data_IF_659326320558
#
_entry.id   IF_659326320558
#
_cell.length_a   1.000
_cell.length_b   1.000
_cell.length_c   1.000
_cell.angle_alpha   90.00
_cell.angle_beta   90.00
_cell.angle_gamma   90.00
#
_symmetry.space_group_name_H-M   'P 1'
#
loop_
_entity.id
_entity.type
_entity.pdbx_description
1 polymer ?
#
# COMPACT_ATOMS: atom_id res chain seq x y z
N UNK A 1 15.15 -10.72 -13.00
CA UNK A 1 13.90 -10.22 -11.74
C UNK A 1 13.10 -8.84 -12.31
N UNK A 2 12.42 -9.20 -12.80
CA UNK A 2 11.20 -7.77 -13.63
C UNK A 2 10.10 -8.09 -12.41
N UNK A 3 10.09 -7.15 -11.42
CA UNK A 3 8.98 -6.73 -10.18
C UNK A 3 8.42 -6.10 -11.01
N UNK A 4 7.45 -6.32 -11.63
CA UNK A 4 6.45 -5.25 -12.31
C UNK A 4 4.83 -5.39 -12.51
N UNK A 5 4.58 -6.43 -11.89
CA UNK A 5 2.97 -6.69 -11.38
C UNK A 5 2.52 -6.75 -10.08
N UNK A 6 1.77 -6.05 -9.35
CA UNK A 6 1.13 -6.15 -8.18
C UNK A 6 0.74 -7.41 -7.37
N UNK A 7 0.12 -8.11 -8.45
CA UNK A 7 -0.20 -9.65 -8.19
C UNK A 7 0.94 -10.87 -7.55
N UNK A 8 1.95 -10.03 -7.12
CA UNK A 8 3.24 -10.80 -6.94
C UNK A 8 3.28 -10.70 -5.30
N UNK A 9 2.89 -9.49 -4.47
CA UNK A 9 2.38 -9.01 -3.05
C UNK A 9 2.06 -10.51 -2.52
N UNK A 10 1.43 -11.44 -3.19
CA UNK A 10 0.27 -11.82 -2.27
C UNK A 10 -0.97 -11.62 -1.61
N UNK A 11 -2.10 -12.22 -1.00
CA UNK A 11 -2.97 -11.50 -0.18
C UNK A 11 -2.17 -10.46 0.68
N UNK A 12 -3.03 -9.64 0.96
CA UNK A 12 -2.71 -8.70 1.66
C UNK A 12 -2.36 -9.14 3.39
N UNK A 13 -1.06 -8.23 3.33
CA UNK A 13 -0.70 -9.13 4.65
C UNK A 13 -0.95 -7.91 6.00
N UNK A 14 -1.87 -8.33 6.41
CA UNK A 14 -3.03 -7.52 7.68
C UNK A 14 -1.97 -7.90 8.86
N UNK A 15 -1.55 -6.29 8.97
CA UNK A 15 -0.88 -6.03 10.26
C UNK A 15 -1.94 -5.95 11.53
N UNK A 16 -1.38 -5.96 12.67
CA UNK A 16 -2.47 -5.39 13.71
C UNK A 16 -1.90 -3.99 14.09
N UNK A 17 -3.19 -3.42 14.08
CA UNK A 17 -3.13 -1.87 14.19
C UNK A 17 -2.23 -1.72 15.68
N UNK A 18 -0.84 -0.95 15.94
CA UNK A 18 -0.63 -0.29 17.19
C UNK A 18 -0.89 1.11 16.95
N UNK A 19 -2.16 1.46 17.81
CA UNK A 19 -2.42 2.52 18.06
C UNK A 19 -3.99 3.16 18.47
N UNK A 20 -4.80 4.74 18.70
CA UNK A 20 -5.79 4.25 18.84
C UNK A 20 -6.41 3.75 17.33
N UNK A 21 -7.58 3.39 17.21
CA UNK A 21 -8.69 2.74 16.59
C UNK A 21 -8.52 4.29 15.34
N UNK A 22 -8.03 3.86 14.61
CA UNK A 22 -8.55 5.12 13.03
C UNK A 22 -10.11 5.41 13.04
N UNK A 23 -10.20 6.34 13.64
CA UNK A 23 -11.67 6.45 13.27
C UNK A 23 -12.33 6.26 12.03
N UNK A 24 -11.80 6.76 10.97
CA UNK A 24 -11.75 6.79 9.48
C UNK A 24 -11.25 5.71 8.63
N UNK A 25 -11.59 5.26 7.77
CA UNK A 25 -11.30 4.32 6.76
C UNK A 25 -10.12 4.71 6.02
N UNK A 26 -10.01 5.73 5.64
CA UNK A 26 -9.10 7.20 5.18
C UNK A 26 -7.84 7.47 5.43
N UNK A 27 -7.62 7.17 7.00
CA UNK A 27 -6.78 7.43 8.21
C UNK A 27 -5.27 6.46 8.00
N UNK A 28 -5.72 5.20 7.02
CA UNK A 28 -4.88 3.89 6.73
C UNK A 28 -3.97 4.08 5.72
N UNK A 29 -4.48 5.20 4.76
CA UNK A 29 -3.53 5.89 3.67
C UNK A 29 -2.98 6.67 3.88
N UNK A 30 -1.72 6.93 3.12
CA UNK A 30 -0.77 7.94 3.38
C UNK A 30 -0.78 7.91 1.54
N UNK A 31 -0.05 9.29 1.03
CA UNK A 31 0.50 9.18 -0.21
C UNK A 31 1.81 9.32 0.21
N UNK A 32 2.48 8.65 -0.85
CA UNK A 32 3.84 8.70 -1.30
C UNK A 32 4.20 9.51 -1.67
N UNK A 33 5.48 10.46 -1.16
CA UNK A 33 6.08 11.27 -1.33
C UNK A 33 6.72 11.42 -2.85
N UNK A 34 6.68 10.58 -3.63
CA UNK A 34 7.93 9.81 -4.51
C UNK A 34 7.24 9.97 -5.53
N UNK A 35 5.47 9.12 -5.83
CA UNK A 35 4.82 8.82 -6.97
C UNK A 35 3.55 9.57 -6.90
N UNK A 36 3.10 10.19 -5.64
CA UNK A 36 1.87 10.74 -5.26
C UNK A 36 0.66 9.54 -4.77
N UNK A 37 0.94 8.06 -4.98
CA UNK A 37 -0.17 7.31 -4.76
C UNK A 37 -0.37 7.15 -3.19
N UNK A 38 -1.84 6.90 -3.45
CA UNK A 38 -2.14 6.39 -2.19
C UNK A 38 -1.72 5.21 -1.70
N UNK A 39 -0.89 4.77 -0.66
CA UNK A 39 -0.59 4.02 -0.22
C UNK A 39 -1.26 3.27 1.53
N UNK A 40 -1.75 1.84 1.31
CA UNK A 40 -2.49 1.47 2.23
C UNK A 40 -1.73 0.84 3.29
N UNK A 41 -1.56 1.45 4.61
CA UNK A 41 -0.40 1.15 5.60
C UNK A 41 -0.75 -0.25 6.33
N UNK A 42 -1.94 -0.57 5.93
CA UNK A 42 -2.09 -2.07 6.28
C UNK A 42 -1.98 -3.28 5.34
N UNK A 43 -1.55 -3.05 4.14
CA UNK A 43 -1.06 -3.85 3.84
C UNK A 43 0.82 -3.69 3.19
N UNK A 44 1.35 -4.22 4.13
CA UNK A 44 2.27 -4.81 3.94
C UNK A 44 3.47 -4.58 2.92
N UNK A 45 2.84 -5.61 1.29
CA UNK A 45 3.32 -5.23 0.55
C UNK A 45 3.45 -3.86 -0.41
N UNK A 46 2.71 -3.00 -0.12
CA UNK A 46 2.35 -1.72 -0.64
C UNK A 46 3.66 -1.00 -0.13
N UNK A 47 3.24 -1.02 1.81
CA UNK A 47 4.67 -0.44 2.13
C UNK A 47 6.09 -0.46 1.68
N UNK A 48 6.43 -1.91 1.79
CA UNK A 48 7.75 -2.19 1.26
C UNK A 48 8.18 -2.13 -0.23
N UNK A 49 7.29 -1.74 -1.19
CA UNK A 49 7.19 -1.36 -2.61
C UNK A 49 7.74 -0.05 -2.15
N UNK A 50 6.69 0.74 -1.69
CA UNK A 50 7.23 2.11 -1.62
C UNK A 50 8.23 3.15 -1.17
N UNK A 51 9.17 1.84 -0.21
CA UNK A 51 10.13 2.09 0.23
C UNK A 51 11.12 2.25 -0.68
N UNK A 52 11.18 1.48 -1.76
CA UNK A 52 12.19 1.35 -2.62
C UNK A 52 12.53 2.48 -3.39
N UNK A 53 13.91 3.23 -3.77
CA UNK A 53 13.64 4.13 -4.58
C UNK A 53 13.64 4.06 -5.98
N UNK A 54 12.87 4.66 -6.64
CA UNK A 54 12.44 4.81 -8.14
C UNK A 54 11.18 3.36 -8.62
N UNK A 55 10.72 3.34 -7.76
CA UNK A 55 9.56 2.71 -7.62
C UNK A 55 8.09 3.46 -8.49
N UNK A 56 7.30 2.35 -9.42
CA UNK A 56 6.53 2.71 -10.53
C UNK A 56 4.87 2.12 -9.55
N UNK A 57 4.21 3.47 -9.83
CA UNK A 57 2.88 3.13 -9.11
C UNK A 57 1.95 1.76 -9.01
N UNK A 58 1.64 1.35 -8.31
CA UNK A 58 0.72 0.35 -8.42
C UNK A 58 -0.68 0.45 -8.86
N UNK A 59 -0.54 -0.94 -10.05
CA UNK A 59 -1.40 -0.61 -10.56
C UNK A 59 -3.23 -1.16 -9.48
N UNK A 60 -4.13 0.11 -9.42
CA UNK A 60 -4.88 -0.35 -8.35
C UNK A 60 -5.77 -1.09 -8.88
N UNK A 61 -6.36 -2.56 -8.42
CA UNK A 61 -7.40 -2.60 -8.54
C UNK A 61 -8.41 -2.23 -7.96
N UNK A 62 -9.69 -2.61 -8.46
CA UNK A 62 -10.65 -1.40 -8.31
C UNK A 62 -11.49 -1.57 -7.45
N UNK A 63 -11.44 -0.48 -6.21
CA UNK A 63 -12.02 0.24 -4.75
C UNK A 63 -13.19 -1.15 -4.99
N UNK A 64 -13.36 -2.07 -4.12
CA UNK A 64 -14.76 -2.85 -4.07
C UNK A 64 -15.07 -1.99 -3.05
N UNK A 65 -16.15 -1.50 -3.56
CA UNK A 65 -17.46 -0.73 -3.07
C UNK A 65 -18.22 -1.28 -1.99
#
# INVERSE_FOLDING_TARGET
>A
MEWSEHSDFGPPIHGKVHGPELTNEGDHFYNCPACGQPVDQRDLGQVFWHEVPGHEPLERSPRRR
#
